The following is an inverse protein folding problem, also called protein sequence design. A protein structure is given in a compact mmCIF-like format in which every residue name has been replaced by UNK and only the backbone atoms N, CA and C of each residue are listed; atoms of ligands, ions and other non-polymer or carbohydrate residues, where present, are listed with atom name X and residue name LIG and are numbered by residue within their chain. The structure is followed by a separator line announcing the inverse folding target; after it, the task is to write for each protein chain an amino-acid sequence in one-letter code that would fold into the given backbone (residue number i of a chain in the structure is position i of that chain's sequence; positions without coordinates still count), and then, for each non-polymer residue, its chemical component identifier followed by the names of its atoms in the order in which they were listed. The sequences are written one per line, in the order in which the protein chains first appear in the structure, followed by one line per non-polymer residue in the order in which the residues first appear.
data_IF_172359480365
#
_entry.id   IF_172359480365
#
_cell.length_a   1.000
_cell.length_b   1.000
_cell.length_c   1.000
_cell.angle_alpha   90.00
_cell.angle_beta   90.00
_cell.angle_gamma   90.00
#
_symmetry.space_group_name_H-M   'P 1'
#
loop_
_entity.id
_entity.type
_entity.pdbx_description
1 polymer ?
#
# COMPACT_ATOMS: atom_id res chain seq x y z
N UNK A 1 -10.31 -56.96 38.65
CA UNK A 1 -11.22 -55.98 37.57
C UNK A 1 -10.18 -55.36 36.86
N UNK A 2 -10.81 -54.92 35.52
CA UNK A 2 -10.24 -54.84 34.35
C UNK A 2 -8.89 -54.07 34.15
N UNK A 3 -8.14 -54.04 33.26
CA UNK A 3 -6.79 -53.32 32.73
C UNK A 3 -7.52 -51.84 32.64
N UNK A 4 -6.06 -50.99 32.38
CA UNK A 4 -5.70 -49.91 31.30
C UNK A 4 -4.72 -49.30 31.25
N UNK A 5 -3.68 -49.70 30.70
CA UNK A 5 -2.63 -48.97 30.30
C UNK A 5 -2.60 -47.90 29.71
N UNK A 6 -1.89 -46.46 30.10
CA UNK A 6 -2.28 -45.51 29.44
C UNK A 6 -0.62 -44.85 28.77
N UNK A 7 -0.76 -45.24 27.95
CA UNK A 7 0.47 -44.86 26.99
C UNK A 7 0.62 -43.02 26.66
N UNK A 8 1.04 -42.71 27.60
CA UNK A 8 1.85 -41.30 27.25
C UNK A 8 2.47 -40.76 25.92
N UNK A 9 1.32 -40.53 25.02
CA UNK A 9 2.51 -40.09 23.18
C UNK A 9 2.99 -39.09 23.81
N UNK A 10 3.85 -38.52 23.21
CA UNK A 10 5.02 -37.47 23.14
C UNK A 10 4.75 -36.83 21.54
N UNK A 11 3.92 -35.80 22.24
CA UNK A 11 3.92 -34.77 20.83
C UNK A 11 4.91 -34.45 21.03
N UNK A 12 5.66 -33.98 19.73
CA UNK A 12 6.95 -33.34 19.70
C UNK A 12 6.18 -32.08 18.90
N UNK A 13 6.74 -31.27 19.66
CA UNK A 13 6.19 -29.39 19.24
C UNK A 13 8.17 -28.94 18.85
N UNK A 14 8.39 -29.01 17.66
CA UNK A 14 8.96 -28.51 16.66
C UNK A 14 8.71 -27.00 16.58
N UNK A 15 9.13 -25.86 18.03
CA UNK A 15 8.97 -24.60 17.94
C UNK A 15 10.18 -23.86 17.25
N UNK A 16 10.56 -24.71 15.83
CA UNK A 16 11.44 -23.25 14.68
C UNK A 16 11.19 -21.85 15.36
N UNK A 17 12.11 -21.64 15.77
CA UNK A 17 12.13 -20.20 15.87
C UNK A 17 12.31 -19.59 14.86
N UNK A 18 11.52 -18.38 14.39
CA UNK A 18 12.11 -17.19 13.04
C UNK A 18 11.66 -15.82 13.59
N UNK A 19 12.65 -15.54 14.04
CA UNK A 19 13.25 -13.97 14.06
C UNK A 19 12.16 -13.11 13.76
N UNK A 20 11.58 -12.61 14.47
CA UNK A 20 10.41 -11.69 14.32
C UNK A 20 11.16 -10.14 15.40
N UNK A 21 12.12 -9.54 14.76
CA UNK A 21 12.70 -8.45 15.28
C UNK A 21 11.00 -7.48 14.68
N UNK A 22 10.02 -7.82 15.73
CA UNK A 22 9.03 -6.85 15.20
C UNK A 22 9.36 -5.45 16.23
N UNK A 23 9.80 -4.96 15.80
CA UNK A 23 10.48 -3.08 16.16
C UNK A 23 8.87 -2.79 15.82
N UNK A 24 8.56 -2.63 16.80
CA UNK A 24 7.65 -1.56 17.32
C UNK A 24 6.89 -0.88 16.41
N UNK A 25 5.64 -0.92 15.78
CA UNK A 25 4.63 0.22 15.31
C UNK A 25 5.42 2.01 15.88
N UNK A 26 6.12 2.18 14.91
CA UNK A 26 6.44 3.48 14.70
C UNK A 26 5.71 3.75 13.31
N UNK A 27 4.42 3.84 13.53
CA UNK A 27 3.85 4.67 12.54
C UNK A 27 4.22 6.21 12.94
N UNK A 28 5.40 6.60 12.50
CA UNK A 28 5.85 7.84 12.11
C UNK A 28 4.75 8.24 11.14
N UNK A 29 4.35 9.24 12.12
CA UNK A 29 3.96 10.29 11.69
C UNK A 29 4.73 11.49 11.39
N UNK A 30 5.28 10.99 9.75
CA UNK A 30 6.13 11.86 9.25
C UNK A 30 5.13 13.18 8.85
N UNK A 31 5.33 14.05 10.16
CA UNK A 31 4.95 15.67 9.96
C UNK A 31 5.18 16.09 8.67
N UNK A 32 3.97 16.39 7.62
CA UNK A 32 3.65 17.77 6.67
C UNK A 32 4.53 18.26 5.61
N UNK A 33 5.85 17.30 5.95
CA UNK A 33 7.30 17.46 4.51
C UNK A 33 6.96 17.55 3.65
N UNK A 34 5.70 17.93 2.78
CA UNK A 34 5.88 17.71 1.09
C UNK A 34 5.15 16.77 0.30
N UNK A 35 4.95 15.68 0.98
CA UNK A 35 4.12 14.03 0.29
C UNK A 35 2.78 15.03 0.30
N UNK A 36 1.93 14.76 -0.74
CA UNK A 36 0.97 14.73 -1.63
C UNK A 36 0.12 14.23 -2.64
N UNK A 37 -1.12 14.15 -2.86
CA UNK A 37 -1.79 13.58 -4.05
C UNK A 37 -2.66 14.81 -4.21
N UNK A 38 -2.50 15.36 -5.44
CA UNK A 38 -3.44 16.14 -6.08
C UNK A 38 -3.94 15.69 -7.55
N UNK A 39 -5.37 15.53 -7.44
CA UNK A 39 -6.10 15.10 -8.31
C UNK A 39 -7.03 16.82 -9.44
N UNK A 40 -6.54 16.36 -10.56
CA UNK A 40 -6.99 17.34 -11.50
C UNK A 40 -7.92 16.37 -12.36
N UNK A 41 -9.81 16.28 -12.09
CA UNK A 41 -10.13 15.48 -13.31
C UNK A 41 -10.62 16.35 -14.24
N UNK A 42 -10.53 17.94 -14.65
CA UNK A 42 -10.39 18.08 -15.85
C UNK A 42 -9.53 18.04 -16.75
N UNK A 43 -8.33 17.64 -16.19
CA UNK A 43 -6.98 17.34 -16.84
C UNK A 43 -6.68 16.16 -16.79
N UNK A 44 -7.45 15.55 -16.57
CA UNK A 44 -7.76 14.24 -16.47
C UNK A 44 -6.16 13.56 -15.78
N UNK A 45 -5.99 14.12 -14.81
CA UNK A 45 -4.21 14.39 -14.22
C UNK A 45 -4.18 13.95 -13.15
N UNK A 46 -3.23 13.43 -12.30
CA UNK A 46 -2.60 13.63 -11.20
C UNK A 46 -1.34 13.80 -10.46
N UNK A 47 -1.03 14.92 -10.08
CA UNK A 47 -0.24 15.63 -9.10
C UNK A 47 0.40 14.81 -7.90
N UNK A 48 1.56 14.66 -8.19
CA UNK A 48 2.50 13.56 -6.53
C UNK A 48 3.44 14.13 -6.29
N UNK A 49 3.27 14.24 -5.28
CA UNK A 49 4.98 14.90 -4.66
C UNK A 49 5.15 13.57 -3.72
N UNK A 50 6.45 12.66 -3.53
CA UNK A 50 7.09 12.23 -3.15
C UNK A 50 5.93 10.65 -2.57
N UNK A 51 5.61 10.49 -3.27
CA UNK A 51 4.43 9.04 -3.28
C UNK A 51 5.35 7.64 -3.33
N UNK A 52 5.27 6.81 -2.41
CA UNK A 52 5.74 5.99 -2.74
C UNK A 52 4.37 4.53 -2.54
N UNK A 53 4.40 3.72 -3.21
CA UNK A 53 3.51 3.09 -3.22
C UNK A 53 3.91 1.26 -3.79
N UNK A 54 3.18 0.26 -3.87
CA UNK A 54 2.80 -1.10 -4.54
C UNK A 54 2.55 -0.76 -5.75
N UNK A 55 3.03 -1.41 -6.76
CA UNK A 55 2.79 -1.08 -8.42
C UNK A 55 2.45 -1.99 -8.48
N UNK A 56 1.05 -2.29 -8.85
CA UNK A 56 -0.04 -3.74 -9.31
C UNK A 56 0.51 -3.88 -10.60
N UNK A 57 1.15 -2.82 -11.47
CA UNK A 57 1.52 -3.75 -12.97
C UNK A 57 2.56 -3.98 -12.61
N UNK A 58 4.04 -3.40 -12.66
CA UNK A 58 5.42 -4.45 -12.28
C UNK A 58 5.81 -4.95 -11.01
N UNK A 59 4.23 -5.16 -10.16
CA UNK A 59 5.02 -6.05 -8.80
C UNK A 59 5.93 -5.42 -8.03
N UNK A 60 6.01 -3.91 -8.24
CA UNK A 60 7.53 -3.50 -7.97
C UNK A 60 7.34 -2.29 -6.21
N UNK A 61 8.22 -2.28 -5.75
CA UNK A 61 7.78 -1.00 -4.65
C UNK A 61 8.77 0.18 -5.22
N UNK A 62 7.50 1.27 -5.56
CA UNK A 62 8.57 2.27 -5.82
C UNK A 62 8.39 3.60 -4.57
N UNK A 63 9.47 4.01 -4.43
CA UNK A 63 9.78 4.84 -2.82
C UNK A 63 9.42 6.24 -2.69
N UNK A 64 9.60 6.62 -4.26
CA UNK A 64 9.01 8.18 -4.09
C UNK A 64 8.89 8.71 -5.28
N UNK A 65 7.62 8.93 -5.92
CA UNK A 65 7.54 9.52 -7.48
C UNK A 65 6.96 10.38 -6.94
N UNK A 66 7.33 11.40 -8.27
CA UNK A 66 6.66 12.78 -7.94
C UNK A 66 6.99 13.29 -9.58
N UNK A 67 5.51 14.16 -9.68
CA UNK A 67 5.32 14.72 -11.13
C UNK A 67 4.00 14.60 -11.31
N UNK A 68 3.38 15.24 -12.70
CA UNK A 68 2.33 15.39 -13.12
C UNK A 68 1.54 13.86 -14.02
N UNK A 69 1.13 13.16 -13.74
CA UNK A 69 0.83 12.11 -14.46
C UNK A 69 -0.56 11.72 -15.12
N UNK A 70 -0.41 11.32 -16.20
CA UNK A 70 -2.08 11.55 -16.91
C UNK A 70 -2.98 10.39 -16.45
N UNK A 71 -3.89 10.13 -15.94
CA UNK A 71 -4.79 9.30 -15.49
C UNK A 71 -5.41 8.28 -16.68
N UNK A 72 -5.06 6.83 -16.43
CA UNK A 72 -5.67 6.34 -17.93
C UNK A 72 -7.10 6.46 -17.09
N UNK A 73 -8.37 6.14 -18.21
CA UNK A 73 -9.58 6.55 -18.08
C UNK A 73 -10.43 6.22 -16.84
N UNK A 74 -10.90 6.97 -16.34
CA UNK A 74 -11.96 6.91 -15.11
C UNK A 74 -11.44 5.96 -14.08
N UNK A 75 -9.95 5.78 -14.03
CA UNK A 75 -9.56 4.87 -12.70
C UNK A 75 -9.42 5.97 -11.68
N UNK A 76 -9.74 6.98 -11.48
CA UNK A 76 -9.40 7.86 -9.90
C UNK A 76 -11.38 7.76 -9.34
N UNK A 77 -11.96 6.83 -10.01
CA UNK A 77 -13.41 6.57 -9.55
C UNK A 77 -12.99 5.06 -8.73
N UNK A 78 -12.15 4.25 -8.90
CA UNK A 78 -11.39 3.47 -8.36
C UNK A 78 -10.60 3.16 -7.39
N UNK A 79 -10.34 2.41 -6.74
CA UNK A 79 -9.25 1.82 -5.48
C UNK A 79 -8.26 1.45 -5.90
N UNK A 80 -8.20 1.23 -7.43
CA UNK A 80 -7.06 0.74 -8.03
C UNK A 80 -6.43 1.75 -9.53
N UNK A 81 -6.10 2.54 -9.45
CA UNK A 81 -5.76 3.99 -9.92
C UNK A 81 -4.40 3.48 -11.16
N UNK A 82 -4.69 4.11 -12.28
CA UNK A 82 -3.56 3.70 -13.14
C UNK A 82 -3.42 5.02 -13.77
N UNK A 83 -1.77 5.30 -13.84
CA UNK A 83 -1.56 6.44 -14.34
C UNK A 83 -0.11 6.57 -15.11
N UNK A 84 -0.05 7.06 -15.81
CA UNK A 84 0.84 6.92 -16.98
C UNK A 84 2.23 8.32 -17.17
N UNK A 85 3.28 8.12 -16.86
CA UNK A 85 4.30 9.18 -16.59
C UNK A 85 4.41 10.05 -18.40
N UNK A 86 5.44 10.69 -18.23
CA UNK A 86 5.78 11.25 -19.68
C UNK A 86 6.62 10.30 -20.75
N UNK A 87 7.27 9.31 -20.12
CA UNK A 87 8.16 8.31 -20.63
C UNK A 87 7.18 7.25 -21.42
N UNK A 88 5.81 7.36 -20.86
CA UNK A 88 4.70 6.25 -21.35
C UNK A 88 4.62 5.14 -20.36
N UNK A 89 5.62 5.53 -19.39
CA UNK A 89 5.48 4.18 -18.52
C UNK A 89 4.64 4.62 -17.53
N UNK A 90 3.50 3.06 -17.12
CA UNK A 90 2.57 2.38 -16.57
C UNK A 90 2.75 2.32 -15.38
N UNK A 91 1.80 2.72 -14.63
CA UNK A 91 1.74 2.53 -12.84
C UNK A 91 0.11 2.20 -12.66
N UNK A 92 0.30 1.29 -11.25
CA UNK A 92 -1.15 0.90 -10.74
C UNK A 92 -1.23 0.84 -9.32
N UNK A 93 -1.67 1.98 -8.76
CA UNK A 93 -1.92 2.15 -7.64
C UNK A 93 -3.07 1.70 -6.84
N UNK A 94 -2.94 1.14 -5.55
CA UNK A 94 -3.98 1.09 -4.94
C UNK A 94 -4.14 1.86 -3.51
N UNK A 95 -5.49 2.25 -3.69
CA UNK A 95 -6.08 3.59 -2.18
C UNK A 95 -6.98 2.59 -1.48
N UNK A 96 -7.29 3.12 -0.33
CA UNK A 96 -8.44 2.88 0.52
C UNK A 96 -9.41 3.49 0.21
N UNK A 97 -9.60 4.89 -0.69
CA UNK A 97 -10.78 5.15 -1.13
C UNK A 97 -10.58 5.98 -2.57
N UNK A 98 -11.56 5.89 -3.67
CA UNK A 98 -11.17 6.34 -4.92
C UNK A 98 -10.65 8.16 -4.18
N UNK A 99 -10.25 8.30 -5.53
CA UNK A 99 -9.44 9.97 -5.42
C UNK A 99 -10.35 10.94 -6.21
N UNK A 100 -11.19 10.45 -6.45
CA UNK A 100 -12.69 10.75 -7.23
C UNK A 100 -13.57 11.89 -5.69
N UNK A 101 -13.39 10.90 -4.72
CA UNK A 101 -14.69 11.08 -3.41
C UNK A 101 -13.96 12.49 -2.64
N UNK A 102 -12.41 13.42 -3.45
CA UNK A 102 -12.42 14.18 -2.86
C UNK A 102 -12.00 14.03 -1.53
N UNK A 103 -11.16 13.54 -0.84
CA UNK A 103 -10.86 12.83 0.31
C UNK A 103 -9.72 13.83 0.80
N UNK A 104 -9.46 14.01 2.27
CA UNK A 104 -8.68 14.87 2.67
C UNK A 104 -7.75 14.35 3.22
N UNK A 105 -7.69 13.43 2.88
CA UNK A 105 -6.78 11.88 2.90
C UNK A 105 -6.73 11.09 2.21
N UNK A 106 -5.77 10.19 1.58
CA UNK A 106 -5.80 9.08 1.17
C UNK A 106 -4.69 8.13 1.70
N UNK A 107 -5.09 6.81 1.90
CA UNK A 107 -3.98 5.41 2.55
C UNK A 107 -3.60 5.10 0.81
N UNK A 108 -2.50 5.18 0.89
CA UNK A 108 -1.85 4.11 -0.22
C UNK A 108 -1.58 2.92 -0.19
N UNK A 109 -0.93 1.98 -0.60
CA UNK A 109 -0.84 0.90 -0.10
C UNK A 109 0.93 0.70 -0.57
N UNK A 110 1.86 -0.19 -0.04
CA UNK A 110 3.12 -0.02 0.18
C UNK A 110 3.53 -1.27 -0.29
N UNK A 111 2.50 -2.49 0.08
CA UNK A 111 2.59 -3.73 -0.28
C UNK A 111 1.16 -4.47 -1.15
N UNK A 112 1.72 -5.58 -1.66
CA UNK A 112 0.57 -6.49 -2.59
C UNK A 112 -0.78 -6.83 -1.47
N UNK A 113 0.07 -7.29 -0.74
CA UNK A 113 -0.68 -7.62 0.55
C UNK A 113 -2.46 -6.90 1.29
N UNK A 114 -2.23 -5.56 0.65
CA UNK A 114 -2.88 -4.46 1.13
C UNK A 114 -2.55 -4.52 2.76
N UNK A 115 -1.85 -4.76 3.57
CA UNK A 115 -1.71 -4.47 4.75
C UNK A 115 -0.86 -3.33 5.73
N UNK A 116 0.06 -2.68 4.74
CA UNK A 116 1.12 -1.64 4.97
C UNK A 116 0.76 -0.36 3.81
N UNK A 117 0.89 0.48 4.44
CA UNK A 117 0.35 1.76 3.73
C UNK A 117 1.14 2.91 4.39
N UNK A 118 1.51 4.24 3.50
CA UNK A 118 1.00 5.48 3.74
C UNK A 118 0.09 6.45 3.46
N UNK A 119 -0.02 7.58 4.28
CA UNK A 119 -0.93 8.30 4.16
C UNK A 119 -1.05 9.64 3.53
N UNK A 120 -1.55 10.28 2.36
CA UNK A 120 -0.98 11.47 1.79
C UNK A 120 -2.00 12.52 2.06
N UNK A 121 -2.15 13.68 1.93
CA UNK A 121 -3.04 14.57 2.11
C UNK A 121 -3.50 14.68 1.00
N UNK A 122 -4.61 15.24 0.80
CA UNK A 122 -4.81 16.45 -0.55
C UNK A 122 -4.19 17.77 -0.39
N UNK A 123 -3.63 18.04 -1.66
CA UNK A 123 -3.40 19.94 -1.90
C UNK A 123 -4.29 20.10 -2.89
#
# INVERSE_FOLDING_TARGET
MKKILMTLVASVIIMAALVGCGTSNSQKNYASGGKSIQVNMYKENVKLAKVGFFDFYSYKKIGSLSGTMSVLSNTYNTKKITFQDNRGRVYTVATDKALADFPSQVKVYLDSALKKYDTYKRK
#
